data_IF_807992156010
#
_entry.id   IF_807992156010
#
_cell.length_a   1.000
_cell.length_b   1.000
_cell.length_c   1.000
_cell.angle_alpha   90.00
_cell.angle_beta   90.00
_cell.angle_gamma   90.00
#
_symmetry.space_group_name_H-M   'P 1'
#
loop_
_entity.id
_entity.type
_entity.pdbx_description
1 polymer ?
#
# COMPACT_ATOMS: atom_id res chain seq x y z
N UNK A 1 -21.25 15.82 -34.34
CA UNK A 1 -19.65 15.89 -33.80
C UNK A 1 -19.73 18.06 -33.86
N UNK A 2 -19.33 18.30 -32.76
CA UNK A 2 -19.51 19.79 -32.63
C UNK A 2 -19.00 20.73 -33.97
N UNK A 3 -19.80 21.63 -34.40
CA UNK A 3 -19.04 22.41 -35.43
C UNK A 3 -18.59 23.57 -35.35
N UNK A 4 -17.97 24.13 -34.08
CA UNK A 4 -17.66 25.30 -33.64
C UNK A 4 -16.88 24.90 -32.60
N UNK A 5 -15.81 25.93 -32.67
CA UNK A 5 -14.37 26.12 -31.17
C UNK A 5 -15.43 27.05 -30.26
N UNK A 6 -15.60 26.94 -29.22
CA UNK A 6 -16.25 27.93 -28.51
C UNK A 6 -15.36 27.65 -26.80
N UNK A 7 -15.37 28.87 -26.03
CA UNK A 7 -14.70 28.71 -24.84
C UNK A 7 -15.90 28.04 -23.61
N UNK A 8 -15.39 28.08 -22.22
CA UNK A 8 -16.52 27.27 -21.54
C UNK A 8 -17.69 28.19 -20.97
N UNK A 9 -18.22 29.25 -21.78
CA UNK A 9 -19.18 29.74 -21.37
C UNK A 9 -20.47 29.83 -21.93
N UNK A 10 -19.71 29.89 -23.42
CA UNK A 10 -20.34 29.79 -24.93
C UNK A 10 -20.93 28.31 -25.34
N UNK A 11 -20.22 27.27 -24.27
CA UNK A 11 -19.89 26.06 -24.60
C UNK A 11 -21.17 25.76 -23.63
N UNK A 12 -21.45 26.36 -22.40
CA UNK A 12 -22.16 25.79 -21.29
C UNK A 12 -24.04 26.83 -21.31
N UNK A 13 -23.90 27.70 -22.46
CA UNK A 13 -25.02 28.76 -23.02
C UNK A 13 -25.51 27.82 -23.99
N UNK A 14 -25.01 27.12 -25.21
CA UNK A 14 -25.11 26.21 -25.84
C UNK A 14 -25.67 24.81 -25.07
N UNK A 15 -25.67 24.79 -24.04
CA UNK A 15 -25.95 23.11 -23.30
C UNK A 15 -27.30 23.64 -23.17
N UNK A 16 -27.23 24.77 -22.18
CA UNK A 16 -28.24 25.15 -21.38
C UNK A 16 -29.49 25.50 -22.84
N UNK A 17 -29.77 26.17 -23.78
CA UNK A 17 -30.12 26.45 -24.81
C UNK A 17 -30.42 25.25 -25.55
N UNK A 18 -30.55 24.18 -25.32
CA UNK A 18 -30.17 22.91 -26.17
C UNK A 18 -31.23 21.59 -24.70
N UNK A 19 -31.44 22.42 -23.71
CA UNK A 19 -32.12 21.43 -22.43
C UNK A 19 -33.33 21.14 -22.72
N UNK A 20 -33.55 19.69 -22.44
CA UNK A 20 -35.15 19.15 -23.30
C UNK A 20 -35.06 18.11 -24.56
N UNK A 21 -34.23 19.33 -25.48
CA UNK A 21 -34.04 18.29 -26.53
C UNK A 21 -33.64 17.48 -26.75
N UNK A 22 -34.05 16.26 -27.02
CA UNK A 22 -33.19 14.82 -28.17
C UNK A 22 -32.41 14.78 -29.09
N UNK A 23 -31.10 14.21 -28.91
CA UNK A 23 -29.81 14.07 -30.02
C UNK A 23 -30.70 13.60 -31.86
N UNK A 24 -30.33 14.31 -32.50
CA UNK A 24 -30.61 14.16 -33.77
C UNK A 24 -29.77 12.89 -34.52
N UNK A 25 -28.30 13.53 -34.15
CA UNK A 25 -27.45 12.54 -35.05
C UNK A 25 -26.81 11.36 -34.03
N UNK A 26 -26.62 11.07 -32.74
CA UNK A 26 -26.24 10.48 -32.08
C UNK A 26 -27.46 9.52 -31.53
N UNK A 27 -26.88 7.73 -30.99
CA UNK A 27 -28.27 7.16 -30.53
C UNK A 27 -28.64 7.65 -29.22
N UNK A 28 -30.20 7.76 -29.02
CA UNK A 28 -30.39 8.35 -27.88
C UNK A 28 -30.36 6.41 -26.92
N UNK A 29 -29.87 7.15 -25.55
CA UNK A 29 -29.35 6.02 -24.89
C UNK A 29 -30.73 5.69 -23.76
N UNK A 30 -31.86 4.67 -23.74
CA UNK A 30 -32.94 4.75 -22.74
C UNK A 30 -32.57 3.83 -21.84
N UNK A 31 -33.12 4.58 -20.40
CA UNK A 31 -32.06 4.11 -19.19
C UNK A 31 -33.32 2.60 -19.10
N UNK A 32 -34.94 3.69 -19.17
CA UNK A 32 -36.28 3.10 -18.85
C UNK A 32 -35.82 1.52 -18.52
N UNK A 33 -35.39 0.67 -19.29
CA UNK A 33 -35.48 -1.00 -19.32
C UNK A 33 -34.13 -1.24 -18.40
N UNK A 34 -33.07 -0.08 -17.60
CA UNK A 34 -32.02 -0.81 -17.11
C UNK A 34 -32.96 -1.50 -15.75
N UNK A 35 -32.44 -2.83 -15.49
CA UNK A 35 -32.54 -3.35 -14.38
C UNK A 35 -31.53 -2.92 -13.30
N UNK A 36 -31.92 -2.47 -12.34
CA UNK A 36 -31.45 -2.66 -11.06
C UNK A 36 -30.42 -4.28 -10.98
N UNK A 37 -29.33 -3.18 -10.31
CA UNK A 37 -28.11 -4.52 -10.16
C UNK A 37 -29.48 -5.55 -9.17
N UNK A 38 -29.23 -6.70 -9.23
CA UNK A 38 -30.31 -7.79 -8.21
C UNK A 38 -29.20 -7.97 -7.25
N UNK A 39 -27.97 -7.48 -6.75
CA UNK A 39 -27.18 -7.91 -5.79
C UNK A 39 -28.30 -9.13 -5.02
N UNK A 40 -27.52 -10.39 -5.34
CA UNK A 40 -28.46 -11.41 -4.31
C UNK A 40 -28.37 -11.29 -2.83
N UNK A 41 -29.50 -11.03 -1.95
CA UNK A 41 -28.76 -10.94 -0.40
C UNK A 41 -28.30 -12.10 -0.16
N UNK A 42 -26.61 -11.34 0.09
CA UNK A 42 -25.41 -12.23 0.51
C UNK A 42 -25.32 -12.51 2.24
N UNK A 43 -26.26 -13.87 1.93
CA UNK A 43 -26.54 -14.58 3.47
C UNK A 43 -24.71 -14.45 3.50
N UNK A 44 -24.09 -13.38 4.72
CA UNK A 44 -23.44 -13.29 4.95
C UNK A 44 -22.41 -14.32 5.89
N UNK A 45 -21.26 -15.20 4.49
CA UNK A 45 -21.05 -16.26 5.29
C UNK A 45 -20.33 -16.18 5.96
N UNK A 46 -20.81 -16.48 7.01
CA UNK A 46 -19.78 -15.72 8.49
C UNK A 46 -18.43 -16.92 8.63
N UNK A 47 -17.50 -16.54 7.41
CA UNK A 47 -15.84 -17.10 7.56
C UNK A 47 -15.41 -17.34 8.90
N UNK A 48 -15.39 -18.62 9.39
CA UNK A 48 -14.68 -18.97 10.53
C UNK A 48 -13.52 -18.00 10.58
N UNK A 49 -13.54 -17.60 12.31
CA UNK A 49 -12.02 -16.66 12.79
C UNK A 49 -11.08 -17.45 12.17
N UNK A 50 -9.85 -16.94 11.78
CA UNK A 50 -8.83 -17.85 11.22
C UNK A 50 -7.88 -17.32 12.74
N UNK A 51 -6.73 -17.86 13.11
CA UNK A 51 -5.86 -17.89 13.96
C UNK A 51 -5.46 -16.46 13.21
N UNK A 52 -5.25 -15.35 13.95
CA UNK A 52 -4.24 -14.24 13.39
C UNK A 52 -3.23 -14.24 14.59
N UNK A 53 -1.63 -14.40 13.92
CA UNK A 53 -0.34 -13.87 14.59
C UNK A 53 0.14 -12.62 13.76
N UNK A 54 0.67 -11.99 14.70
CA UNK A 54 1.52 -11.12 14.32
C UNK A 54 2.91 -11.74 14.40
N UNK A 55 3.77 -11.81 13.08
CA UNK A 55 5.00 -11.71 12.68
C UNK A 55 6.07 -10.88 12.70
N UNK A 56 5.70 -9.84 12.42
CA UNK A 56 6.46 -8.79 11.96
C UNK A 56 6.01 -7.46 11.81
N UNK A 57 6.84 -6.27 11.58
CA UNK A 57 5.99 -5.04 10.54
C UNK A 57 7.05 -4.42 9.99
N UNK A 58 5.96 -3.69 9.17
CA UNK A 58 6.98 -2.50 8.10
C UNK A 58 7.13 -1.52 8.48
N UNK A 59 8.04 -0.73 8.58
CA UNK A 59 8.12 0.49 8.35
C UNK A 59 8.90 1.21 7.30
N UNK A 60 8.20 2.44 7.23
CA UNK A 60 8.90 3.46 5.84
C UNK A 60 9.76 4.63 6.53
N UNK A 61 10.63 4.70 5.90
CA UNK A 61 11.16 5.92 6.48
C UNK A 61 11.98 6.71 5.21
N UNK A 62 12.21 8.16 5.50
CA UNK A 62 12.36 9.20 4.20
C UNK A 62 13.78 9.19 4.68
N UNK A 63 14.67 9.23 3.60
CA UNK A 63 16.33 9.30 3.63
C UNK A 63 16.85 9.29 2.88
N UNK A 64 17.43 10.34 2.33
CA UNK A 64 18.46 10.38 0.65
C UNK A 64 19.98 9.84 1.23
N UNK A 65 19.56 8.17 0.96
CA UNK A 65 21.13 7.23 0.84
C UNK A 65 21.21 6.05 0.54
N UNK A 66 21.79 5.06 0.20
CA UNK A 66 22.51 3.89 0.17
C UNK A 66 21.49 3.11 0.81
N UNK A 67 21.20 1.59 0.26
CA UNK A 67 20.14 0.82 0.85
C UNK A 67 21.34 0.17 2.17
N UNK A 68 22.55 -0.06 1.61
CA UNK A 68 23.68 -0.43 2.85
C UNK A 68 23.62 0.54 4.14
N UNK A 69 24.17 1.98 3.82
CA UNK A 69 23.91 2.84 4.93
C UNK A 69 22.33 2.91 5.65
N UNK A 70 21.36 2.99 5.29
CA UNK A 70 19.93 3.00 5.71
C UNK A 70 19.93 1.14 6.36
N UNK A 71 20.63 0.26 6.01
CA UNK A 71 20.29 -1.06 6.92
C UNK A 71 21.18 -0.65 8.01
N UNK A 72 22.30 -0.13 7.55
CA UNK A 72 23.31 -0.18 8.81
C UNK A 72 23.16 0.67 10.26
N UNK A 73 21.80 2.00 9.74
CA UNK A 73 21.37 2.74 11.03
C UNK A 73 20.36 1.94 11.29
N UNK A 74 19.29 1.18 10.29
CA UNK A 74 18.15 0.45 11.00
C UNK A 74 18.99 -0.95 11.67
N UNK A 75 19.71 -1.42 11.41
CA UNK A 75 20.48 -2.57 12.40
C UNK A 75 20.69 -2.24 13.54
N UNK A 76 20.84 -0.85 14.00
CA UNK A 76 20.69 -0.62 15.48
C UNK A 76 19.73 -0.45 16.17
N UNK A 77 18.61 -0.64 15.91
CA UNK A 77 17.43 -0.77 16.03
C UNK A 77 16.67 -2.14 16.64
N UNK A 78 17.70 -3.40 15.69
CA UNK A 78 17.47 -4.57 15.99
C UNK A 78 18.03 -5.17 17.51
N UNK A 79 17.37 -6.18 18.05
CA UNK A 79 17.74 -6.79 19.34
C UNK A 79 17.71 -8.44 19.10
N UNK A 80 17.92 -9.03 20.37
CA UNK A 80 18.09 -10.60 20.79
C UNK A 80 16.60 -11.15 20.26
N UNK A 81 15.64 -10.27 19.96
CA UNK A 81 14.00 -10.72 20.02
C UNK A 81 13.49 -10.18 18.45
N UNK A 82 14.12 -9.10 17.63
CA UNK A 82 13.90 -8.89 16.06
C UNK A 82 14.69 -8.32 15.36
N UNK A 83 15.06 -8.70 13.98
CA UNK A 83 16.00 -8.26 13.16
C UNK A 83 15.10 -7.87 12.16
N UNK A 84 15.90 -6.74 11.24
CA UNK A 84 15.87 -6.28 9.78
C UNK A 84 15.96 -7.31 8.86
N UNK A 85 14.95 -7.71 8.02
CA UNK A 85 14.82 -8.88 6.61
C UNK A 85 14.92 -8.52 5.67
N UNK A 86 14.43 -7.52 5.14
CA UNK A 86 14.39 -6.89 3.99
C UNK A 86 13.80 -5.38 3.67
N UNK A 87 15.23 -4.58 2.90
CA UNK A 87 14.45 -3.15 2.35
C UNK A 87 14.15 -3.04 1.25
N UNK A 88 13.04 -1.94 0.78
CA UNK A 88 12.53 -2.35 -0.66
C UNK A 88 12.12 -1.00 -0.75
N UNK A 89 12.81 -0.25 -2.10
CA UNK A 89 12.44 1.17 -2.28
C UNK A 89 11.48 0.96 -4.00
N UNK A 90 10.17 1.53 -4.06
CA UNK A 90 8.79 1.02 -4.60
C UNK A 90 8.70 0.03 -5.33
N UNK A 91 8.93 -1.04 -4.00
CA UNK A 91 8.74 -2.53 -4.58
C UNK A 91 9.55 -3.28 -4.94
N UNK A 92 10.86 -2.72 -4.98
CA UNK A 92 11.80 -3.72 -5.55
C UNK A 92 12.85 -3.83 -4.18
N UNK A 93 13.17 -5.21 -4.31
CA UNK A 93 14.31 -5.60 -3.10
C UNK A 93 15.55 -4.84 -3.42
N UNK A 94 16.18 -3.91 -2.17
CA UNK A 94 17.58 -3.10 -2.23
C UNK A 94 18.25 -3.66 -1.07
N UNK A 95 18.38 -4.29 -0.12
CA UNK A 95 18.59 -5.01 0.74
C UNK A 95 18.09 -6.03 1.34
N UNK A 96 18.76 -7.43 1.62
CA UNK A 96 20.15 -7.42 1.39
C UNK A 96 19.92 -7.80 -0.35
N UNK A 97 21.23 -7.98 -0.54
CA UNK A 97 21.98 -7.83 -1.99
C UNK A 97 21.29 -7.58 -3.42
N UNK A 98 20.61 -6.03 -3.01
CA UNK A 98 19.75 -5.13 -4.13
C UNK A 98 20.91 -5.26 -5.04
N UNK A 99 20.11 -4.65 -6.75
CA UNK A 99 20.80 -4.36 -8.15
C UNK A 99 21.31 -3.18 -7.64
N UNK A 100 22.57 -2.82 -7.90
CA UNK A 100 23.29 -1.45 -7.84
C UNK A 100 22.52 -0.20 -9.22
N UNK A 101 22.00 -1.02 -10.07
CA UNK A 101 21.10 -0.28 -11.22
C UNK A 101 20.10 0.14 -10.61
N UNK A 102 19.13 -0.19 -9.25
CA UNK A 102 17.91 0.12 -9.06
C UNK A 102 17.64 1.18 -8.98
N UNK A 103 16.97 2.69 -9.33
CA UNK A 103 16.81 4.35 -8.55
C UNK A 103 15.98 4.08 -7.87
N UNK A 104 16.67 4.32 -6.40
CA UNK A 104 15.82 4.53 -5.43
C UNK A 104 15.55 6.09 -5.10
N UNK A 105 14.05 6.21 -4.48
CA UNK A 105 14.03 7.59 -3.87
C UNK A 105 13.95 7.09 -2.68
N UNK A 106 13.90 8.67 -2.37
CA UNK A 106 14.02 8.45 -0.86
C UNK A 106 13.12 7.81 0.54
N UNK A 107 11.85 7.15 0.09
CA UNK A 107 10.72 6.46 0.41
C UNK A 107 11.56 4.89 0.64
N UNK A 108 11.73 4.68 1.99
CA UNK A 108 12.22 3.02 2.16
C UNK A 108 11.11 2.59 2.22
N UNK A 109 11.17 0.95 2.61
CA UNK A 109 10.08 -0.17 3.22
C UNK A 109 11.21 -0.82 3.87
N UNK A 110 11.47 -0.90 5.05
CA UNK A 110 12.22 -1.78 6.29
C UNK A 110 11.25 -2.63 7.07
N UNK A 111 11.65 -4.06 6.49
CA UNK A 111 10.40 -4.98 7.09
C UNK A 111 11.49 -5.75 8.36
N UNK A 112 10.95 -5.77 9.31
CA UNK A 112 11.52 -6.32 10.97
C UNK A 112 10.63 -7.88 11.02
N UNK A 113 11.10 -8.64 11.13
CA UNK A 113 10.31 -9.86 11.82
C UNK A 113 10.94 -10.49 12.73
N UNK A 114 10.64 -11.38 13.82
CA UNK A 114 10.47 -12.16 15.18
C UNK A 114 12.08 -12.84 14.74
N UNK A 115 13.38 -12.59 15.95
CA UNK A 115 14.59 -13.62 15.27
C UNK A 115 13.79 -15.03 15.76
N UNK A 116 14.63 -16.18 15.27
CA UNK A 116 14.19 -17.27 15.37
C UNK A 116 13.72 -17.74 16.53
N UNK A 117 12.78 -18.84 16.21
CA UNK A 117 11.82 -19.25 17.43
C UNK A 117 11.67 -18.42 18.55
N UNK A 118 11.16 -17.05 18.00
CA UNK A 118 10.16 -16.21 18.42
C UNK A 118 8.87 -15.35 18.15
N UNK A 119 7.78 -15.29 18.60
CA UNK A 119 6.33 -15.00 18.03
C UNK A 119 6.94 -13.44 18.57
N UNK A 120 6.66 -12.31 17.12
CA UNK A 120 6.34 -11.52 17.19
C UNK A 120 5.33 -10.87 17.87
N UNK A 121 5.52 -9.78 19.08
CA UNK A 121 4.37 -9.35 19.51
C UNK A 121 3.98 -7.71 19.84
N UNK A 122 3.13 -6.97 20.21
CA UNK A 122 2.78 -5.34 20.08
C UNK A 122 3.83 -4.71 20.90
N UNK A 123 4.70 -5.36 22.00
CA UNK A 123 5.22 -4.83 22.95
C UNK A 123 7.20 -4.54 22.10
N UNK A 124 6.87 -5.48 21.17
CA UNK A 124 8.29 -5.67 20.52
C UNK A 124 8.18 -4.69 19.39
N UNK A 125 6.99 -4.43 18.64
CA UNK A 125 6.55 -3.34 17.65
C UNK A 125 6.71 -2.19 18.06
N UNK A 126 6.37 -1.32 19.66
CA UNK A 126 7.17 -0.55 20.79
C UNK A 126 8.14 -0.12 21.01
N UNK A 127 9.31 -1.48 21.20
CA UNK A 127 10.59 -1.38 21.09
C UNK A 127 11.21 -0.96 19.91
N UNK A 128 10.72 -1.92 18.96
CA UNK A 128 11.04 -1.14 17.68
C UNK A 128 10.98 0.28 17.03
N UNK A 129 9.73 0.59 17.16
CA UNK A 129 9.89 2.00 17.19
C UNK A 129 10.36 3.26 18.09
N UNK A 130 10.36 2.71 19.46
CA UNK A 130 11.22 3.47 20.32
C UNK A 130 12.79 3.44 19.78
N UNK A 131 13.47 2.53 19.48
CA UNK A 131 15.23 2.15 19.11
C UNK A 131 14.99 2.94 17.71
N UNK A 132 14.10 2.86 16.72
CA UNK A 132 14.11 3.72 15.80
C UNK A 132 14.25 5.16 15.65
N UNK A 133 12.96 5.89 16.60
CA UNK A 133 13.47 7.32 17.36
C UNK A 133 14.51 7.49 17.75
N UNK A 134 15.45 6.62 18.74
CA UNK A 134 16.40 6.46 19.58
C UNK A 134 18.00 7.03 18.56
N UNK A 135 17.55 6.23 17.53
CA UNK A 135 18.83 6.02 16.48
C UNK A 135 18.42 6.81 15.45
N UNK A 136 17.92 8.41 15.57
CA UNK A 136 17.22 9.29 14.80
C UNK A 136 16.76 8.32 13.32
N UNK A 137 16.28 7.26 13.15
CA UNK A 137 15.86 6.64 12.20
C UNK A 137 14.37 7.40 12.19
N UNK A 138 13.64 8.20 11.12
CA UNK A 138 12.69 8.66 10.68
C UNK A 138 11.64 7.40 10.59
N UNK A 139 10.19 7.44 11.05
CA UNK A 139 9.46 6.19 10.69
C UNK A 139 7.93 7.02 10.35
N UNK A 140 7.79 7.32 8.95
CA UNK A 140 6.47 8.16 9.01
C UNK A 140 5.16 7.42 8.82
N UNK A 141 5.36 5.55 8.64
CA UNK A 141 4.19 4.65 8.51
C UNK A 141 4.44 3.45 9.00
N UNK A 142 3.58 2.62 9.42
CA UNK A 142 3.98 1.31 10.00
C UNK A 142 2.62 0.15 9.55
N UNK A 143 3.04 -0.45 9.23
CA UNK A 143 2.29 -1.80 8.69
C UNK A 143 2.72 -3.17 9.89
N UNK A 144 2.02 -3.95 10.62
CA UNK A 144 1.68 -5.08 10.79
C UNK A 144 1.93 -6.31 10.32
N UNK A 145 2.67 -7.10 9.93
CA UNK A 145 2.51 -8.41 9.32
C UNK A 145 2.06 -9.29 10.15
N UNK A 146 0.62 -10.13 9.50
CA UNK A 146 -0.13 -10.90 9.96
C UNK A 146 0.04 -12.51 9.26
N UNK A 147 -0.05 -13.74 9.81
CA UNK A 147 -0.31 -15.04 9.13
C UNK A 147 -2.00 -14.93 9.87
N UNK A 148 -2.54 -15.69 9.30
CA UNK A 148 -3.70 -16.02 9.22
C UNK A 148 -4.00 -17.67 8.80
N UNK A 149 -4.32 -18.55 10.05
CA UNK A 149 -3.77 -19.95 9.91
C UNK A 149 -2.74 -20.24 9.41
N UNK A 150 -1.51 -19.32 9.18
CA UNK A 150 -0.28 -19.93 9.34
C UNK A 150 0.25 -19.27 7.49
N UNK A 151 -0.85 -18.96 7.20
CA UNK A 151 -0.85 -18.16 5.75
C UNK A 151 -0.47 -16.58 6.06
N UNK A 152 0.40 -16.46 5.11
CA UNK A 152 0.88 -15.09 5.16
C UNK A 152 -0.14 -13.89 4.50
N UNK A 153 -0.63 -12.71 5.45
CA UNK A 153 -1.71 -11.71 5.00
C UNK A 153 -0.69 -11.01 4.72
N UNK A 154 0.19 -11.29 3.68
CA UNK A 154 1.62 -10.01 3.14
C UNK A 154 2.01 -10.39 1.97
N UNK A 155 2.32 -9.64 0.79
CA UNK A 155 3.58 -10.50 -0.30
C UNK A 155 4.81 -10.69 0.45
N UNK A 156 5.20 -11.48 0.01
CA UNK A 156 6.59 -11.86 0.21
C UNK A 156 7.49 -10.61 -0.79
N UNK A 157 9.09 -10.18 -0.43
CA UNK A 157 9.46 -9.18 -1.67
C UNK A 157 10.18 -10.67 -2.78
N UNK A 158 10.56 -9.80 -3.91
CA UNK A 158 11.78 -10.38 -4.68
C UNK A 158 12.89 -11.05 -4.24
N UNK A 159 12.91 -12.76 -4.17
CA UNK A 159 13.87 -13.52 -3.83
C UNK A 159 13.69 -13.67 -2.06
N UNK A 160 12.01 -13.60 -1.13
CA UNK A 160 12.02 -13.93 -0.48
C UNK A 160 10.92 -15.68 -0.12
#
# INVERSE_FOLDING_TARGET
MSKQRVGTLDFANAVIARLGQLPESLPMLDYSAAKPLAVPGATARRNVPAEKKLVGSMSSSRRRVTPDTLAKALRTAENHVFSLTMITNRGVKVWPNGLPETFCTDHWRCRFEAAQDKQFNKAMLLELLRNLHYGGVDFIKTENLYTFDGEPGFSLGQGQ
#
